data_IF_379884448093
#
_entry.id   IF_379884448093
#
_cell.length_a   1.000
_cell.length_b   1.000
_cell.length_c   1.000
_cell.angle_alpha   90.00
_cell.angle_beta   90.00
_cell.angle_gamma   90.00
#
_symmetry.space_group_name_H-M   'P 1'
#
loop_
_entity.id
_entity.type
_entity.pdbx_description
1 polymer ?
#
# COMPACT_ATOMS: atom_id res chain seq x y z
N UNK A 1 18.80 17.21 5.73
CA UNK A 1 19.29 15.86 6.59
C UNK A 1 20.47 16.50 7.80
N UNK A 2 20.58 18.18 7.64
CA UNK A 2 22.08 18.81 8.01
C UNK A 2 22.08 19.03 9.68
N UNK A 3 20.68 19.16 10.63
CA UNK A 3 20.78 19.39 11.46
C UNK A 3 19.79 18.66 12.65
N UNK A 4 20.05 17.08 13.07
CA UNK A 4 19.09 16.31 13.82
C UNK A 4 18.98 16.44 15.25
N UNK A 5 17.93 16.94 15.55
CA UNK A 5 16.92 17.08 16.58
C UNK A 5 16.83 15.69 17.83
N UNK A 6 16.58 16.31 18.87
CA UNK A 6 15.77 14.84 19.82
C UNK A 6 14.60 14.37 19.10
N UNK A 7 14.16 15.01 18.50
CA UNK A 7 12.51 14.81 17.47
C UNK A 7 12.98 13.48 16.56
N UNK A 8 13.95 13.66 16.07
CA UNK A 8 14.94 12.84 14.56
C UNK A 8 15.50 11.59 15.74
N UNK A 9 16.41 11.66 16.92
CA UNK A 9 16.89 10.78 17.75
C UNK A 9 15.31 9.66 18.13
N UNK A 10 14.81 10.19 18.60
CA UNK A 10 13.25 9.37 19.18
C UNK A 10 13.24 8.84 18.02
N UNK A 11 12.53 9.06 16.94
CA UNK A 11 12.46 8.18 15.72
C UNK A 11 13.22 7.14 15.22
N UNK A 12 14.78 7.62 14.63
CA UNK A 12 15.55 6.71 15.07
C UNK A 12 15.52 5.61 15.62
N UNK A 13 15.63 5.91 17.23
CA UNK A 13 15.25 4.54 18.20
C UNK A 13 14.40 3.78 18.09
N UNK A 14 12.70 4.73 17.54
CA UNK A 14 11.63 3.61 17.41
C UNK A 14 11.98 2.67 15.95
N UNK A 15 12.33 3.11 15.25
CA UNK A 15 13.07 2.45 14.02
C UNK A 15 13.82 1.44 14.57
N UNK A 16 14.66 1.22 15.41
CA UNK A 16 15.87 0.23 15.70
C UNK A 16 15.28 -0.50 16.51
N UNK A 17 14.37 -0.11 17.84
CA UNK A 17 13.55 -0.90 18.77
C UNK A 17 12.39 -1.75 17.97
N UNK A 18 11.75 -1.53 16.48
CA UNK A 18 11.36 -2.16 16.11
C UNK A 18 11.97 -3.41 15.76
N UNK A 19 12.83 -3.08 14.50
CA UNK A 19 13.85 -4.16 13.80
C UNK A 19 14.51 -5.33 14.96
N UNK A 20 14.74 -4.47 16.05
CA UNK A 20 15.37 -6.08 17.42
C UNK A 20 14.23 -6.14 17.94
N UNK A 21 12.92 -5.95 18.43
CA UNK A 21 11.81 -6.68 18.63
C UNK A 21 11.01 -7.16 18.00
N UNK A 22 11.57 -7.54 16.32
CA UNK A 22 10.65 -8.54 15.36
C UNK A 22 11.59 -8.90 14.73
N UNK A 23 13.43 -9.31 14.94
CA UNK A 23 14.04 -10.42 14.61
C UNK A 23 13.59 -11.48 14.58
N UNK A 24 12.38 -12.08 15.56
CA UNK A 24 12.05 -13.20 14.72
C UNK A 24 10.49 -13.07 13.95
N UNK A 25 10.55 -12.40 13.04
CA UNK A 25 9.23 -12.01 12.43
C UNK A 25 9.83 -12.53 11.05
N UNK A 26 8.42 -12.83 10.33
CA UNK A 26 8.72 -13.50 8.69
C UNK A 26 7.40 -13.34 8.22
N UNK A 27 7.59 -13.39 6.83
CA UNK A 27 6.74 -13.24 5.55
C UNK A 27 6.11 -15.09 5.70
N UNK A 28 4.92 -15.60 5.94
CA UNK A 28 4.13 -16.85 6.07
C UNK A 28 3.37 -16.96 4.81
N UNK A 29 4.34 -17.76 3.93
CA UNK A 29 3.48 -17.91 2.87
C UNK A 29 2.78 -19.71 2.72
N UNK A 30 1.34 -19.20 2.74
CA UNK A 30 0.46 -20.67 2.51
C UNK A 30 0.29 -21.53 1.54
N UNK A 31 0.37 -22.22 1.53
CA UNK A 31 0.00 -23.20 0.25
C UNK A 31 -1.45 -23.17 -0.09
N UNK A 32 -2.07 -22.84 -1.29
CA UNK A 32 -3.55 -23.18 -1.59
C UNK A 32 -4.16 -21.82 -1.93
N UNK A 33 -3.88 -20.98 -1.12
CA UNK A 33 -4.18 -19.51 -1.34
C UNK A 33 -4.38 -19.13 -2.82
N UNK A 34 -5.34 -18.66 -3.31
CA UNK A 34 -5.37 -18.09 -4.49
C UNK A 34 -4.48 -17.10 -5.15
N UNK A 35 -3.92 -17.48 -6.83
CA UNK A 35 -3.31 -16.79 -7.86
C UNK A 35 -3.77 -15.24 -8.07
N UNK A 36 -4.48 -14.64 -6.96
CA UNK A 36 -5.03 -13.01 -7.18
C UNK A 36 -4.09 -11.89 -6.51
N UNK A 37 -3.84 -11.35 -7.48
CA UNK A 37 -3.13 -9.98 -7.18
C UNK A 37 -4.35 -8.72 -6.72
N UNK A 38 -4.06 -8.24 -5.51
CA UNK A 38 -4.71 -7.05 -4.64
C UNK A 38 -3.67 -6.50 -4.64
N UNK A 39 -4.76 -5.07 -4.16
CA UNK A 39 -3.82 -3.73 -4.05
C UNK A 39 -4.63 -3.10 -3.01
N UNK A 40 -3.84 -2.10 -2.18
CA UNK A 40 -4.25 -1.09 -1.38
C UNK A 40 -3.41 -0.21 -1.56
N UNK A 41 -4.33 0.86 -1.36
CA UNK A 41 -3.66 2.26 -1.87
C UNK A 41 -4.02 3.19 -0.58
N UNK A 42 -3.45 4.18 0.22
CA UNK A 42 -3.41 5.14 1.52
C UNK A 42 -2.76 6.47 1.43
N UNK A 43 -2.73 7.30 1.54
CA UNK A 43 -1.86 8.60 1.51
C UNK A 43 -2.18 9.03 3.13
N UNK A 44 -1.08 9.83 3.89
CA UNK A 44 -1.46 10.83 4.94
C UNK A 44 -1.38 12.15 4.00
N UNK A 45 -2.28 13.14 4.33
CA UNK A 45 -2.70 14.24 4.22
C UNK A 45 -1.36 15.52 4.98
N UNK A 46 -0.83 16.37 4.34
CA UNK A 46 0.50 16.89 4.23
C UNK A 46 1.04 16.69 5.67
N UNK A 47 2.23 15.49 5.25
CA UNK A 47 2.66 15.20 6.11
C UNK A 47 4.17 15.23 6.61
N UNK A 48 4.30 15.97 5.96
CA UNK A 48 6.00 17.18 5.87
C UNK A 48 5.61 18.47 6.07
N UNK A 49 5.74 18.50 7.04
CA UNK A 49 5.96 20.33 7.42
C UNK A 49 6.94 20.78 7.00
N UNK A 50 8.02 20.39 6.19
CA UNK A 50 9.28 21.24 5.60
C UNK A 50 8.38 21.95 4.01
N UNK A 51 7.77 20.91 3.38
CA UNK A 51 7.30 21.71 2.27
C UNK A 51 5.45 21.11 1.34
N UNK A 52 4.70 20.34 3.10
CA UNK A 52 3.44 20.31 2.71
C UNK A 52 2.93 19.21 2.28
N UNK A 53 4.35 18.53 1.57
CA UNK A 53 3.38 16.96 0.80
C UNK A 53 3.47 15.99 1.20
N UNK A 54 2.17 15.50 0.81
CA UNK A 54 1.72 14.07 1.25
C UNK A 54 2.58 12.87 0.96
N UNK A 55 2.78 11.87 1.43
CA UNK A 55 3.29 10.74 1.52
C UNK A 55 2.23 9.55 0.97
N UNK A 56 2.38 8.88 -0.11
CA UNK A 56 1.48 8.10 -0.41
C UNK A 56 2.39 6.58 -0.24
N UNK A 57 1.32 5.72 0.16
CA UNK A 57 1.58 4.56 0.38
C UNK A 57 1.16 2.93 -0.35
N UNK A 58 1.62 1.94 -0.51
CA UNK A 58 0.72 0.95 -1.07
C UNK A 58 1.46 0.17 -0.36
N UNK A 59 0.56 -1.39 -0.87
CA UNK A 59 1.14 -3.10 -0.56
C UNK A 59 0.11 -3.37 -1.77
N UNK A 60 0.90 -4.59 -2.37
CA UNK A 60 0.37 -5.18 -3.48
C UNK A 60 0.44 -6.94 -2.39
N UNK A 61 -0.54 -7.32 -2.66
CA UNK A 61 -0.54 -9.13 -2.40
C UNK A 61 -0.96 -9.95 -2.82
N UNK A 62 -0.11 -11.47 -2.90
CA UNK A 62 -0.50 -12.00 -4.07
C UNK A 62 -0.44 -13.62 -3.23
N UNK A 63 -1.40 -14.27 -3.23
CA UNK A 63 -1.80 -15.38 -2.19
C UNK A 63 -1.94 -14.83 -1.15
N UNK A 64 -0.89 -15.43 0.45
CA UNK A 64 -1.45 -15.02 1.60
C UNK A 64 -0.66 -13.90 2.27
N UNK A 65 0.37 -13.03 1.22
CA UNK A 65 1.30 -12.94 1.94
C UNK A 65 1.67 -11.27 0.92
N UNK A 66 1.82 -9.96 1.42
CA UNK A 66 2.65 -8.65 0.74
C UNK A 66 3.94 -9.25 0.00
N UNK A 67 4.32 -9.13 -1.01
CA UNK A 67 4.86 -8.97 -1.75
C UNK A 67 5.63 -7.79 -2.52
N UNK A 68 4.99 -6.79 -2.46
CA UNK A 68 5.13 -5.40 -3.57
C UNK A 68 4.60 -4.45 -2.53
N UNK A 69 5.10 -3.52 -2.14
CA UNK A 69 4.98 -2.56 -1.03
C UNK A 69 5.89 -0.90 -1.24
N UNK A 70 5.58 0.17 -1.21
CA UNK A 70 6.27 1.53 -1.38
C UNK A 70 5.40 2.58 0.27
N UNK A 71 6.38 3.22 0.98
CA UNK A 71 5.92 4.65 0.87
C UNK A 71 6.69 5.95 0.23
N UNK A 72 6.19 6.42 -0.52
CA UNK A 72 7.02 7.26 -1.15
C UNK A 72 6.14 9.06 -1.45
N UNK A 73 6.75 10.16 -0.91
CA UNK A 73 6.79 11.43 -0.91
C UNK A 73 5.94 11.83 -2.40
N UNK A 74 5.06 12.74 -2.71
CA UNK A 74 4.24 12.87 -3.40
C UNK A 74 5.41 14.08 -3.92
N UNK A 75 5.25 14.37 -5.26
CA UNK A 75 5.57 15.41 -6.05
C UNK A 75 5.25 16.65 -6.12
N UNK A 76 4.13 16.59 -6.07
CA UNK A 76 2.89 17.21 -5.76
C UNK A 76 2.76 18.11 -4.40
N UNK A 77 2.27 19.25 -4.19
CA UNK A 77 1.25 19.77 -2.92
C UNK A 77 -0.33 19.05 -3.36
N UNK A 78 -1.01 18.54 -2.79
CA UNK A 78 -2.50 18.24 -2.65
C UNK A 78 -2.85 19.14 -1.88
N UNK A 79 -4.03 20.21 -2.41
CA UNK A 79 -5.08 20.60 -2.04
C UNK A 79 -5.72 19.86 -0.99
N UNK A 80 -6.52 18.83 -0.81
CA UNK A 80 -7.49 18.01 -0.35
C UNK A 80 -6.90 16.63 0.18
N UNK A 81 -7.50 16.13 1.58
CA UNK A 81 -7.11 14.69 1.28
C UNK A 81 -7.73 13.57 0.29
N UNK A 82 -8.64 13.84 -0.63
CA UNK A 82 -8.91 12.81 -1.68
C UNK A 82 -7.90 13.26 -2.78
N UNK A 83 -7.34 15.12 -2.94
CA UNK A 83 -6.59 14.83 -4.16
C UNK A 83 -5.25 13.87 -3.49
N UNK A 84 -5.30 14.19 -2.38
CA UNK A 84 -3.78 13.11 -1.97
C UNK A 84 -3.53 11.86 -2.50
N UNK A 85 -4.49 10.91 -1.75
CA UNK A 85 -5.35 9.81 -1.82
C UNK A 85 -5.46 9.35 -3.41
N UNK A 86 -6.12 10.37 -3.88
CA UNK A 86 -6.01 10.12 -5.73
C UNK A 86 -4.50 10.22 -6.34
N UNK A 87 -3.42 10.74 -5.29
CA UNK A 87 -2.60 10.20 -6.40
C UNK A 87 -2.02 8.94 -5.71
N UNK A 88 -2.35 8.96 -4.35
CA UNK A 88 -1.91 7.46 -4.15
C UNK A 88 -1.98 6.31 -4.99
N UNK A 89 -3.63 6.35 -5.21
CA UNK A 89 -4.05 5.21 -6.25
C UNK A 89 -3.58 5.94 -7.33
N UNK A 90 -2.99 6.57 -7.66
CA UNK A 90 -2.50 6.40 -9.59
C UNK A 90 -1.57 6.12 -9.47
N UNK A 91 -0.67 5.94 -8.35
CA UNK A 91 0.94 5.26 -8.39
C UNK A 91 0.68 4.14 -7.50
N UNK A 92 -0.16 3.53 -6.93
CA UNK A 92 -0.66 1.93 -6.82
C UNK A 92 -0.97 1.61 -8.58
N UNK A 93 -2.20 2.13 -9.34
CA UNK A 93 -2.20 1.84 -10.42
C UNK A 93 -1.46 1.12 -11.19
N UNK A 94 -0.43 1.95 -11.56
CA UNK A 94 1.34 2.03 -12.28
C UNK A 94 1.64 1.12 -11.66
N UNK A 95 2.06 0.46 -10.52
CA UNK A 95 2.72 -0.60 -9.78
C UNK A 95 1.73 -1.88 -10.11
N UNK A 96 -0.03 -1.80 -10.04
CA UNK A 96 -0.38 -2.99 -10.53
C UNK A 96 -0.45 -3.27 -11.84
N UNK A 97 -0.63 -2.15 -12.67
CA UNK A 97 -0.35 -2.36 -14.52
C UNK A 97 1.31 -3.40 -14.52
N UNK A 98 1.96 -2.95 -13.72
CA UNK A 98 3.41 -3.24 -13.80
C UNK A 98 3.39 -4.58 -13.19
N UNK A 99 2.90 -5.04 -12.08
CA UNK A 99 3.18 -6.57 -11.73
C UNK A 99 1.70 -6.83 -12.44
N UNK A 100 0.84 -6.85 -13.17
CA UNK A 100 0.25 -7.62 -14.06
C UNK A 100 1.17 -8.24 -15.37
N UNK A 101 1.23 -7.20 -15.78
CA UNK A 101 2.93 -7.66 -16.75
C UNK A 101 3.89 -8.78 -16.13
N UNK A 102 4.31 -8.64 -14.86
CA UNK A 102 5.36 -9.24 -14.33
C UNK A 102 5.09 -10.62 -14.21
N UNK A 103 4.00 -10.76 -13.44
CA UNK A 103 2.70 -11.65 -13.33
C UNK A 103 2.28 -12.93 -14.50
N UNK A 104 2.46 -11.94 -15.70
CA UNK A 104 1.81 -12.41 -16.80
C UNK A 104 2.87 -13.64 -17.22
N UNK A 105 4.33 -12.92 -17.59
CA UNK A 105 5.30 -13.27 -17.68
C UNK A 105 5.92 -14.58 -16.58
N UNK A 106 5.94 -14.71 -15.58
CA UNK A 106 6.05 -15.61 -14.59
C UNK A 106 4.58 -16.97 -15.07
N UNK A 107 3.84 -16.78 -15.88
CA UNK A 107 2.83 -17.94 -16.38
C UNK A 107 1.67 -17.63 -15.57
N UNK A 108 1.34 -16.48 -14.91
CA UNK A 108 0.45 -16.37 -13.44
C UNK A 108 -1.08 -14.44 -14.11
N UNK A 109 -1.07 -15.27 -15.40
CA UNK A 109 -2.13 -14.14 -16.20
C UNK A 109 -2.89 -13.96 -15.03
N UNK A 110 -3.50 -12.71 -14.73
CA UNK A 110 -4.33 -12.06 -13.74
C UNK A 110 -5.80 -11.58 -15.14
N UNK A 111 -6.40 -12.42 -15.20
CA UNK A 111 -7.69 -12.59 -15.76
C UNK A 111 -8.93 -11.55 -15.68
N UNK A 112 -8.72 -11.47 -14.12
CA UNK A 112 -9.70 -10.36 -13.84
C UNK A 112 -8.91 -9.09 -13.36
N UNK A 113 -9.86 -8.22 -13.31
CA UNK A 113 -9.66 -6.63 -12.56
C UNK A 113 -8.85 -6.43 -11.26
N UNK A 114 -7.47 -6.06 -11.09
CA UNK A 114 -7.33 -6.38 -10.01
C UNK A 114 -7.85 -5.06 -8.73
N UNK A 115 -8.44 -6.01 -8.01
CA UNK A 115 -9.28 -4.87 -6.79
C UNK A 115 -8.01 -4.08 -6.30
N UNK A 116 -8.54 -2.99 -6.00
CA UNK A 116 -7.27 -1.50 -5.43
C UNK A 116 -8.45 -1.16 -4.48
N UNK A 117 -7.63 -1.13 -2.90
CA UNK A 117 -8.61 -0.86 -1.90
C UNK A 117 -8.61 0.47 -1.59
N UNK A 118 -9.14 1.24 -1.29
CA UNK A 118 -9.34 2.66 -0.81
C UNK A 118 -10.08 2.74 0.15
N UNK A 119 -9.72 3.57 0.89
CA UNK A 119 -10.89 3.96 2.59
C UNK A 119 -11.76 5.65 2.07
N UNK A 120 -11.21 6.35 0.80
CA UNK A 120 -11.81 7.71 0.81
C UNK A 120 -12.72 7.09 -0.42
N UNK A 121 -14.11 7.55 -0.12
CA UNK A 121 -15.37 7.40 -0.93
C UNK A 121 -15.72 8.26 -1.89
N UNK A 122 -14.83 9.69 -1.15
CA UNK A 122 -14.58 10.80 -2.24
C UNK A 122 -13.62 10.74 -3.93
N UNK A 123 -12.62 9.76 -3.00
CA UNK A 123 -11.62 9.73 -4.22
C UNK A 123 -12.24 8.54 -4.99
N UNK A 124 -13.05 7.83 -4.57
CA UNK A 124 -13.58 6.37 -5.15
C UNK A 124 -14.58 7.23 -6.24
N UNK A 125 -15.08 8.56 -5.93
CA UNK A 125 -16.44 8.97 -6.26
C UNK A 125 -15.76 9.73 -7.52
N UNK A 126 -14.95 10.34 -7.53
CA UNK A 126 -13.99 11.53 -8.73
C UNK A 126 -13.84 10.50 -9.74
N UNK A 127 -13.62 8.87 -9.21
CA UNK A 127 -12.72 8.42 -10.78
C UNK A 127 -14.03 7.90 -11.71
N UNK A 128 -15.46 8.25 -10.68
CA UNK A 128 -16.71 8.27 -11.93
C UNK A 128 -17.44 9.16 -12.40
N UNK A 129 -16.94 10.09 -11.64
CA UNK A 129 -17.74 11.61 -12.21
C UNK A 129 -16.68 12.31 -13.23
N UNK A 130 -17.27 12.85 -13.87
CA UNK A 130 -16.37 13.59 -15.12
C UNK A 130 -16.27 14.89 -14.58
N UNK A 131 -16.87 15.81 -13.97
CA UNK A 131 -17.40 16.46 -13.18
C UNK A 131 -16.34 17.73 -12.31
N UNK A 132 -15.99 16.82 -11.94
CA UNK A 132 -14.47 17.59 -10.90
C UNK A 132 -13.10 18.04 -11.54
N UNK A 133 -13.34 17.74 -12.86
CA UNK A 133 -12.02 18.07 -13.56
C UNK A 133 -11.41 19.95 -12.88
N UNK A 134 -12.27 20.76 -13.21
CA UNK A 134 -12.19 22.46 -13.24
C UNK A 134 -11.39 22.47 -11.67
N UNK A 135 -10.87 21.53 -10.94
CA UNK A 135 -10.63 21.93 -9.52
C UNK A 135 -9.13 20.96 -9.19
N UNK A 136 -8.99 20.11 -10.53
CA UNK A 136 -7.82 19.42 -10.08
C UNK A 136 -6.79 19.33 -11.20
N UNK A 137 -6.57 20.61 -11.89
CA UNK A 137 -5.91 20.75 -13.17
C UNK A 137 -4.74 20.02 -13.12
N UNK A 138 -3.45 20.13 -11.71
CA UNK A 138 -2.45 19.75 -11.33
C UNK A 138 -2.08 18.41 -11.08
N UNK A 139 -3.32 17.61 -11.27
CA UNK A 139 -3.57 16.27 -11.06
C UNK A 139 -4.08 15.24 -12.28
N UNK A 140 -4.33 16.19 -12.91
CA UNK A 140 -4.89 15.87 -14.62
C UNK A 140 -4.67 14.53 -15.49
N UNK A 141 -3.44 14.40 -15.59
CA UNK A 141 -2.64 13.63 -16.26
C UNK A 141 -3.09 12.08 -15.29
N UNK A 142 -2.92 11.88 -14.08
CA UNK A 142 -3.38 10.30 -13.14
C UNK A 142 -5.22 10.41 -13.09
N UNK A 143 -5.76 11.76 -13.05
CA UNK A 143 -7.01 11.30 -13.24
C UNK A 143 -7.34 10.32 -14.55
N UNK A 144 -7.04 11.06 -16.14
CA UNK A 144 -7.00 10.33 -17.48
C UNK A 144 -6.78 9.03 -16.82
N UNK A 145 -5.29 8.45 -16.22
CA UNK A 145 -4.65 7.55 -16.16
C UNK A 145 -5.12 6.24 -15.31
N UNK A 146 -6.11 6.90 -13.84
CA UNK A 146 -6.64 5.88 -13.26
C UNK A 146 -7.99 5.59 -14.39
N UNK A 147 -8.90 6.37 -14.75
CA UNK A 147 -9.92 6.38 -15.85
C UNK A 147 -9.87 5.25 -16.80
N UNK A 148 -8.70 5.05 -17.88
CA UNK A 148 -8.23 4.85 -18.41
C UNK A 148 -8.14 2.82 -18.17
N UNK A 149 -7.10 2.55 -16.89
CA UNK A 149 -6.92 1.57 -16.51
C UNK A 149 -8.22 0.80 -15.70
N UNK A 150 -9.34 1.65 -15.02
CA UNK A 150 -10.63 0.81 -14.87
C UNK A 150 -11.36 0.91 -16.55
N UNK A 151 -11.50 1.71 -17.62
CA UNK A 151 -12.04 1.07 -18.55
C UNK A 151 -11.78 0.06 -19.20
N UNK A 152 -10.17 -0.31 -18.87
CA UNK A 152 -9.34 -1.70 -19.87
C UNK A 152 -9.24 -2.81 -18.82
N UNK A 153 -10.39 -2.68 -17.36
CA UNK A 153 -10.76 -3.38 -16.91
C UNK A 153 -8.91 -3.88 -15.93
N UNK A 154 -7.74 -3.07 -15.96
CA UNK A 154 -6.65 -3.61 -15.16
C UNK A 154 -7.13 -3.40 -13.67
N UNK A 155 -7.61 -2.42 -12.87
CA UNK A 155 -7.73 -2.55 -11.72
C UNK A 155 -9.60 -2.14 -11.32
N UNK A 156 -9.86 -2.36 -10.33
CA UNK A 156 -11.24 -2.14 -9.99
C UNK A 156 -11.00 -1.21 -8.55
N UNK A 157 -11.59 -0.23 -8.18
CA UNK A 157 -11.14 0.45 -7.60
C UNK A 157 -12.52 0.62 -6.47
N UNK A 158 -11.95 0.07 -5.02
CA UNK A 158 -12.79 -0.38 -4.03
C UNK A 158 -13.07 -0.06 -3.10
N UNK A 159 -14.58 0.06 -2.27
CA UNK A 159 -14.19 1.08 -0.65
C UNK A 159 -13.73 -0.32 0.25
N UNK A 160 -12.19 0.20 0.59
CA UNK A 160 -12.23 -0.94 2.09
C UNK A 160 -12.10 0.35 3.39
N UNK A 161 -12.92 -0.91 4.42
CA UNK A 161 -12.68 0.51 6.08
C UNK A 161 -11.61 0.77 6.28
N UNK A 162 -11.32 1.87 6.95
CA UNK A 162 -9.75 2.30 7.33
C UNK A 162 -9.37 1.33 8.58
N UNK A 163 -10.03 0.85 9.16
CA UNK A 163 -9.37 -0.47 10.25
C UNK A 163 -8.74 -1.67 9.57
N UNK A 164 -9.05 -1.98 7.97
CA UNK A 164 -8.73 -2.74 6.97
C UNK A 164 -7.27 -2.73 6.25
N UNK A 165 -7.62 -1.13 5.83
CA UNK A 165 -6.66 -0.66 5.51
C UNK A 165 -5.33 -0.43 5.41
N UNK A 166 -4.50 -1.64 4.67
CA UNK A 166 -3.31 -2.21 4.82
C UNK A 166 -2.21 -1.21 4.73
N UNK A 167 -2.87 -0.16 3.49
CA UNK A 167 -1.62 0.65 3.14
C UNK A 167 -1.36 1.87 4.54
N UNK A 168 -2.23 1.87 5.46
CA UNK A 168 -1.91 3.02 6.32
C UNK A 168 -1.10 2.65 7.47
N UNK A 169 -0.14 1.49 7.34
CA UNK A 169 1.51 1.72 7.71
C UNK A 169 2.41 1.99 7.18
N UNK A 170 2.32 2.14 5.74
CA UNK A 170 3.08 2.91 5.26
C UNK A 170 3.49 4.66 5.10
N UNK A 171 2.18 5.04 5.50
CA UNK A 171 1.76 6.68 5.79
C UNK A 171 1.69 7.44 7.36
N UNK A 172 0.97 6.53 7.98
CA UNK A 172 0.42 7.04 9.21
C UNK A 172 1.01 6.23 10.25
N UNK A 173 1.29 7.35 11.58
CA UNK A 173 1.63 6.75 12.68
C UNK A 173 0.27 6.04 13.36
N UNK A 174 0.26 5.10 13.08
CA UNK A 174 -0.72 4.05 14.15
C UNK A 174 -0.34 3.86 15.52
N UNK A 175 -1.28 3.51 16.48
CA UNK A 175 -1.30 2.89 17.45
C UNK A 175 -0.75 1.76 17.73
N UNK A 176 0.08 0.32 18.53
CA UNK A 176 0.51 -0.45 18.71
C UNK A 176 -0.43 -1.55 18.21
N UNK A 177 -1.68 -1.90 18.70
CA UNK A 177 -2.59 -2.53 18.29
C UNK A 177 -2.97 -2.77 16.85
N UNK A 178 -3.23 -1.04 16.47
CA UNK A 178 -3.37 -1.17 14.60
C UNK A 178 -2.29 -1.84 13.93
N UNK A 179 -1.13 -1.18 14.30
CA UNK A 179 -0.16 -1.28 13.35
C UNK A 179 -0.13 -2.76 13.41
N UNK A 180 -0.04 -3.15 14.79
CA UNK A 180 -0.01 -4.96 15.29
C UNK A 180 -1.17 -6.18 14.08
N UNK A 181 -2.25 -5.53 13.64
CA UNK A 181 -2.89 -6.07 13.25
C UNK A 181 -2.85 -5.78 11.90
N UNK A 182 -2.68 -4.45 11.34
CA UNK A 182 -2.09 -4.63 9.81
C UNK A 182 -0.80 -5.54 9.29
N UNK A 183 0.01 -5.33 10.64
CA UNK A 183 1.25 -6.03 10.38
C UNK A 183 1.33 -7.65 10.04
N UNK A 184 0.03 -7.77 10.74
CA UNK A 184 -0.52 -9.59 10.49
C UNK A 184 -1.51 -10.06 9.13
N UNK A 185 -2.04 -8.98 8.81
CA UNK A 185 -2.55 -8.57 7.48
C UNK A 185 -1.53 -8.73 6.16
N UNK A 186 -0.84 -8.22 6.49
CA UNK A 186 0.74 -7.91 5.45
C UNK A 186 1.20 -9.61 4.88
N UNK A 187 0.65 -10.02 6.68
CA UNK A 187 1.47 -11.74 6.47
C UNK A 187 2.92 -11.75 7.21
N UNK A 188 3.04 -10.73 8.16
CA UNK A 188 4.34 -10.33 8.64
C UNK A 188 4.05 -11.24 10.03
N UNK A 189 4.79 -12.65 10.33
CA UNK A 189 4.07 -12.88 11.63
C UNK A 189 5.52 -13.29 12.75
N UNK A 190 5.35 -13.66 13.85
CA UNK A 190 5.83 -14.29 14.86
C UNK A 190 6.78 -16.10 14.23
N UNK A 191 8.15 -15.98 13.52
CA UNK A 191 8.28 -17.28 13.14
C UNK A 191 8.19 -18.61 14.47
N UNK A 192 8.42 -17.92 15.97
CA UNK A 192 7.83 -19.26 16.73
C UNK A 192 6.76 -20.03 16.21
N UNK A 193 5.97 -19.58 15.56
CA UNK A 193 4.92 -20.39 15.12
C UNK A 193 5.06 -21.18 13.36
N UNK A 194 6.18 -20.55 13.19
CA UNK A 194 6.27 -21.43 11.80
C UNK A 194 7.86 -22.05 12.02
N UNK A 195 7.98 -22.38 13.02
CA UNK A 195 9.40 -23.66 13.46
C UNK A 195 8.14 -25.10 13.23
N UNK A 196 8.18 -25.44 12.04
CA UNK A 196 7.81 -26.51 11.86
C UNK A 196 8.43 -27.79 12.33
N UNK A 197 8.10 -28.77 12.92
CA UNK A 197 9.42 -29.76 13.22
C UNK A 197 9.74 -30.30 11.79
N UNK A 198 10.85 -30.00 11.86
CA UNK A 198 11.68 -30.96 10.32
C UNK A 198 12.16 -31.94 11.00
N UNK A 199 11.48 -33.11 10.75
CA UNK A 199 11.61 -34.31 10.92
C UNK A 199 12.12 -34.69 9.67
N UNK A 200 13.71 -34.32 9.50
CA UNK A 200 14.81 -34.82 8.73
C UNK A 200 14.74 -36.64 9.07
N UNK A 201 13.81 -37.32 7.78
CA UNK A 201 14.41 -38.57 7.84
C UNK A 201 15.90 -38.54 7.30
N UNK A 202 16.17 -39.44 7.89
CA UNK A 202 17.62 -39.88 7.71
C UNK A 202 17.73 -40.95 6.56
N UNK A 203 17.77 -41.14 5.25
CA UNK A 203 18.24 -41.73 4.41
C UNK A 203 19.61 -42.83 5.11
#
# INVERSE_FOLDING_TARGET
MHSPTNKHYGTAKRVLRYVQGTLDFGLEYKKGEGSVLVGFCDSDWSGSEDDMKSTSGYAFTFGSVVFSWASVKQQCVALSTSEAEYVSASEATAQATWLRFVLEDFGEMQTVATPLNCDNTSTIAITKNPIFHQKTKHINRRYHYIKEALQQGVINLIYCPSKEQVADIFTKALAREQFSYLRELLGVKSVHNLKGSINVQKW
#
